data_IF_995343928610
#
_entry.id   IF_995343928610
#
_cell.length_a   1.000
_cell.length_b   1.000
_cell.length_c   1.000
_cell.angle_alpha   90.00
_cell.angle_beta   90.00
_cell.angle_gamma   90.00
#
_symmetry.space_group_name_H-M   'P 1'
#
loop_
_entity.id
_entity.type
_entity.pdbx_description
1 polymer ?
#
# COMPACT_ATOMS: atom_id res chain seq x y z
N UNK A 1 2.96 83.01 -53.71
CA UNK A 1 2.09 82.13 -52.04
C UNK A 1 1.64 81.30 -52.35
N UNK A 2 2.32 80.06 -52.40
CA UNK A 2 1.72 78.96 -53.08
C UNK A 2 2.17 77.91 -51.60
N UNK A 3 2.83 77.99 -50.55
CA UNK A 3 3.37 77.18 -50.19
C UNK A 3 2.90 76.67 -48.84
N UNK A 4 2.36 76.91 -48.10
CA UNK A 4 2.16 76.85 -46.76
C UNK A 4 0.70 75.34 -46.62
N UNK A 5 -0.35 75.70 -47.46
CA UNK A 5 -1.73 74.85 -47.47
C UNK A 5 -0.97 72.99 -47.48
N UNK A 6 0.12 72.99 -48.40
CA UNK A 6 0.67 71.38 -48.42
C UNK A 6 1.42 70.65 -47.37
N UNK A 7 1.62 71.67 -46.75
CA UNK A 7 2.76 71.50 -44.88
C UNK A 7 1.64 71.69 -43.87
N UNK A 8 0.15 72.05 -43.89
CA UNK A 8 -0.74 72.50 -43.18
C UNK A 8 -1.63 70.32 -43.12
N UNK A 9 -1.69 70.16 -44.78
CA UNK A 9 -2.51 68.91 -44.64
C UNK A 9 -1.48 67.93 -44.37
N UNK A 10 -0.52 67.81 -44.59
CA UNK A 10 1.20 66.63 -44.32
C UNK A 10 0.91 66.66 -43.17
N UNK A 11 0.67 67.56 -41.98
CA UNK A 11 0.80 67.84 -40.58
C UNK A 11 -0.44 66.88 -39.98
N UNK A 12 -1.88 67.20 -40.33
CA UNK A 12 -3.05 67.04 -39.89
C UNK A 12 -2.87 65.28 -40.33
N UNK A 13 -2.29 64.91 -41.49
CA UNK A 13 -2.29 63.64 -42.05
C UNK A 13 -1.28 62.73 -41.28
N UNK A 14 -0.39 63.27 -40.27
CA UNK A 14 0.25 62.84 -39.83
C UNK A 14 -0.32 62.29 -38.20
N UNK A 15 -0.63 63.53 -38.00
CA UNK A 15 -1.40 63.55 -36.40
C UNK A 15 -2.57 62.59 -36.55
N UNK A 16 -3.08 62.12 -37.30
CA UNK A 16 -4.30 61.26 -37.69
C UNK A 16 -3.58 59.83 -37.66
N UNK A 17 -2.52 59.87 -38.72
CA UNK A 17 -2.32 58.34 -38.71
C UNK A 17 -1.71 58.07 -37.61
N UNK A 18 -0.91 58.61 -36.84
CA UNK A 18 -0.03 58.86 -35.43
C UNK A 18 -1.26 58.54 -34.45
N UNK A 19 -2.40 59.05 -34.19
CA UNK A 19 -3.39 58.52 -33.08
C UNK A 19 -4.25 57.31 -33.86
N UNK A 20 -4.25 56.96 -34.94
CA UNK A 20 -4.49 55.71 -35.45
C UNK A 20 -3.59 54.71 -34.94
N UNK A 21 -2.54 54.83 -35.01
CA UNK A 21 -1.14 54.05 -34.88
C UNK A 21 -1.83 53.81 -33.24
N UNK A 22 -1.33 55.02 -33.03
CA UNK A 22 -1.31 54.94 -31.03
C UNK A 22 -3.04 54.32 -30.12
N UNK A 23 -3.64 54.20 -31.38
CA UNK A 23 -5.10 53.76 -30.87
C UNK A 23 -5.31 52.10 -30.88
N UNK A 24 -5.04 51.86 -32.07
CA UNK A 24 -4.54 50.40 -32.80
C UNK A 24 -3.52 49.97 -31.56
N UNK A 25 -2.15 50.46 -31.21
CA UNK A 25 -1.52 49.53 -30.31
C UNK A 25 -2.21 49.81 -28.79
N UNK A 26 -2.98 50.58 -28.10
CA UNK A 26 -3.26 50.52 -27.23
C UNK A 26 -4.88 49.16 -26.68
N UNK A 27 -5.56 49.45 -27.95
CA UNK A 27 -6.44 48.26 -28.16
C UNK A 27 -6.02 46.51 -28.50
N UNK A 28 -4.32 46.78 -28.94
CA UNK A 28 -3.78 45.73 -29.15
C UNK A 28 -3.05 45.14 -27.70
N UNK A 29 -2.73 46.38 -26.73
CA UNK A 29 -2.58 46.09 -25.59
C UNK A 29 -3.37 45.67 -24.56
N UNK A 30 -4.17 46.25 -24.65
CA UNK A 30 -5.67 45.36 -23.81
C UNK A 30 -5.94 44.10 -24.16
N UNK A 31 -6.25 44.03 -25.44
CA UNK A 31 -6.28 42.26 -25.71
C UNK A 31 -5.35 41.77 -25.89
N UNK A 32 -3.59 42.25 -25.86
CA UNK A 32 -2.78 41.02 -25.98
C UNK A 32 -2.67 40.82 -23.86
N UNK A 33 -2.97 41.62 -23.04
CA UNK A 33 -3.07 41.57 -21.61
C UNK A 33 -4.05 40.70 -21.41
N UNK A 34 -5.40 40.85 -21.86
CA UNK A 34 -6.68 39.82 -21.59
C UNK A 34 -6.26 38.90 -21.80
N UNK A 35 -5.39 38.49 -23.41
CA UNK A 35 -4.92 37.01 -23.77
C UNK A 35 -4.26 36.15 -22.93
N UNK A 36 -2.98 37.05 -22.45
CA UNK A 36 -1.85 36.72 -21.26
C UNK A 36 -2.73 36.23 -20.43
N UNK A 37 -3.70 36.68 -19.53
CA UNK A 37 -4.50 36.47 -18.65
C UNK A 37 -5.41 35.36 -19.05
N UNK A 38 -5.85 35.15 -19.65
CA UNK A 38 -6.62 33.68 -20.18
C UNK A 38 -6.13 32.22 -20.07
N UNK A 39 -4.73 32.75 -20.81
CA UNK A 39 -3.49 31.90 -21.38
C UNK A 39 -3.29 31.25 -19.53
N UNK A 40 -2.60 32.10 -19.00
CA UNK A 40 -2.57 31.90 -17.51
C UNK A 40 -3.21 31.29 -16.69
N UNK A 41 -4.16 31.43 -16.89
CA UNK A 41 -5.28 30.56 -15.96
C UNK A 41 -5.87 29.39 -16.64
N UNK A 42 -5.44 29.49 -18.16
CA UNK A 42 -6.20 27.55 -18.43
C UNK A 42 -4.55 27.50 -18.47
N UNK A 43 -3.08 27.43 -18.26
CA UNK A 43 -1.95 27.18 -17.97
C UNK A 43 -1.93 26.59 -16.67
N UNK A 44 -2.37 27.32 -15.53
CA UNK A 44 -2.91 27.15 -13.78
C UNK A 44 -3.51 25.88 -13.98
N UNK A 45 -4.90 26.21 -14.75
CA UNK A 45 -5.79 25.04 -14.97
C UNK A 45 -5.03 23.54 -15.24
N UNK A 46 -4.14 23.64 -16.25
CA UNK A 46 -3.15 22.41 -17.04
C UNK A 46 -2.57 21.83 -16.01
N UNK A 47 -1.68 22.67 -15.62
CA UNK A 47 -0.73 22.56 -14.14
C UNK A 47 -1.67 21.40 -13.31
N UNK A 48 -2.63 21.80 -13.09
CA UNK A 48 -3.33 21.71 -11.56
C UNK A 48 -4.20 20.46 -12.06
N UNK A 49 -4.91 20.19 -13.24
CA UNK A 49 -5.09 18.40 -13.89
C UNK A 49 -3.88 18.11 -13.65
N UNK A 50 -2.56 18.17 -14.42
CA UNK A 50 -1.45 17.48 -14.29
C UNK A 50 -1.12 16.93 -12.94
N UNK A 51 -0.98 17.65 -12.11
CA UNK A 51 -0.51 17.22 -10.63
C UNK A 51 -1.54 16.12 -10.00
N UNK A 52 -2.76 16.67 -10.16
CA UNK A 52 -3.77 15.74 -9.55
C UNK A 52 -3.68 14.31 -10.84
N UNK A 53 -3.40 14.29 -11.52
CA UNK A 53 -3.45 13.17 -12.29
C UNK A 53 -2.14 12.24 -12.20
N UNK A 54 -1.19 12.83 -11.43
CA UNK A 54 0.20 12.05 -11.14
C UNK A 54 0.00 11.58 -9.42
N UNK A 55 -0.61 12.16 -9.21
CA UNK A 55 -1.24 11.87 -7.51
C UNK A 55 -1.95 10.90 -7.62
N UNK A 56 -3.16 11.22 -8.70
CA UNK A 56 -4.08 9.85 -8.53
C UNK A 56 -3.54 8.63 -8.68
N UNK A 57 -2.30 8.78 -10.40
CA UNK A 57 -1.91 7.33 -10.86
C UNK A 57 -1.00 7.15 -9.35
N UNK A 58 -0.37 7.88 -8.49
CA UNK A 58 0.55 7.42 -7.28
C UNK A 58 -0.29 6.59 -6.27
N UNK A 59 -1.59 6.92 -6.27
CA UNK A 59 -2.91 6.55 -5.26
C UNK A 59 -3.43 5.34 -5.51
N UNK A 60 -3.28 5.29 -7.18
CA UNK A 60 -3.92 3.78 -7.73
C UNK A 60 -2.72 2.76 -7.57
N UNK A 61 -1.55 3.10 -8.10
CA UNK A 61 -0.84 2.03 -7.73
C UNK A 61 -0.84 1.80 -6.24
N UNK A 62 -1.02 2.86 -5.15
CA UNK A 62 -1.13 2.22 -3.73
C UNK A 62 -1.82 1.51 -3.64
N UNK A 63 -2.96 1.86 -4.31
CA UNK A 63 -4.59 0.82 -3.76
C UNK A 63 -4.21 -0.80 -4.73
N UNK A 64 -3.40 -0.87 -5.65
CA UNK A 64 -3.53 -2.00 -6.40
C UNK A 64 -2.32 -2.96 -5.50
N UNK A 65 -1.24 -2.13 -5.29
CA UNK A 65 -0.42 -2.66 -4.43
C UNK A 65 -0.67 -3.05 -3.10
N UNK A 66 -1.58 -2.55 -2.55
CA UNK A 66 -1.87 -2.89 -1.22
C UNK A 66 -2.82 -4.19 -1.10
N UNK A 67 -3.66 -4.32 -1.87
CA UNK A 67 -4.76 -5.48 -2.46
C UNK A 67 -4.29 -6.33 -2.73
N UNK A 68 -3.13 -6.43 -3.83
CA UNK A 68 -2.21 -7.66 -3.97
C UNK A 68 -1.59 -8.26 -2.66
N UNK A 69 -0.59 -7.35 -1.80
CA UNK A 69 0.17 -7.95 -1.03
C UNK A 69 -1.54 -8.52 0.11
N UNK A 70 -2.18 -7.76 0.96
CA UNK A 70 -3.21 -8.15 1.21
C UNK A 70 -3.57 -9.97 0.94
N UNK A 71 -4.05 -9.73 -0.09
CA UNK A 71 -4.52 -11.17 -0.79
C UNK A 71 -3.39 -12.28 -0.92
N UNK A 72 -2.11 -11.76 -0.67
CA UNK A 72 -1.08 -13.01 -0.70
C UNK A 72 -1.00 -13.35 0.82
N UNK A 73 -0.88 -12.46 1.50
CA UNK A 73 -0.41 -12.26 3.12
C UNK A 73 -1.77 -13.18 3.85
N UNK A 74 -2.62 -12.93 3.26
CA UNK A 74 -4.10 -13.36 4.16
C UNK A 74 -3.86 -15.40 3.76
N UNK A 75 -3.47 -15.48 1.94
CA UNK A 75 -3.34 -16.86 1.31
C UNK A 75 -2.38 -17.47 2.64
N UNK A 76 -0.82 -16.89 2.51
CA UNK A 76 -0.03 -17.73 2.76
C UNK A 76 0.03 -17.41 4.15
N UNK A 77 -0.90 -16.68 5.37
CA UNK A 77 -1.10 -16.49 6.74
C UNK A 77 -1.94 -18.31 6.87
N UNK A 78 -3.05 -18.04 6.32
CA UNK A 78 -3.61 -19.92 6.01
C UNK A 78 -2.56 -21.10 5.71
N UNK A 79 -2.08 -21.10 4.53
CA UNK A 79 -1.23 -21.99 4.31
C UNK A 79 -0.10 -22.51 5.17
N UNK A 80 0.23 -21.60 5.75
CA UNK A 80 1.34 -22.05 7.07
C UNK A 80 0.69 -22.76 7.76
N UNK A 81 -0.65 -21.64 8.73
CA UNK A 81 -1.21 -22.99 9.85
C UNK A 81 -1.40 -24.16 9.47
N UNK A 82 -2.09 -24.43 7.93
CA UNK A 82 -2.27 -25.91 7.51
C UNK A 82 -1.77 -26.57 7.35
N UNK A 83 -0.16 -26.24 6.96
CA UNK A 83 0.62 -26.63 6.89
C UNK A 83 1.67 -27.12 8.42
N UNK A 84 1.45 -26.24 9.18
CA UNK A 84 1.72 -26.67 10.60
C UNK A 84 0.37 -27.87 10.72
N UNK A 85 -0.74 -27.81 10.74
CA UNK A 85 -1.95 -28.69 10.93
C UNK A 85 -1.48 -30.15 10.58
N UNK A 86 -0.96 -30.10 9.30
CA UNK A 86 -0.83 -31.44 8.39
C UNK A 86 0.23 -32.44 9.04
N UNK A 87 1.76 -31.32 9.30
CA UNK A 87 2.77 -32.02 9.52
C UNK A 87 2.20 -32.38 11.23
N UNK A 88 1.50 -32.38 12.00
CA UNK A 88 1.15 -32.25 13.32
C UNK A 88 0.59 -33.94 13.35
N UNK A 89 -0.31 -33.71 12.56
CA UNK A 89 -1.42 -35.00 12.46
C UNK A 89 -0.66 -36.07 11.86
N UNK A 90 0.23 -35.34 10.31
CA UNK A 90 1.25 -37.04 10.23
C UNK A 90 2.22 -37.59 10.85
N UNK A 91 2.40 -36.52 11.86
CA UNK A 91 4.11 -36.88 12.66
C UNK A 91 3.01 -37.81 13.94
N UNK A 92 1.27 -37.18 14.48
CA UNK A 92 0.97 -38.39 15.40
C UNK A 92 0.59 -39.75 14.76
N UNK A 93 0.66 -40.00 13.02
CA UNK A 93 0.41 -41.07 12.88
C UNK A 93 1.35 -41.86 13.16
N UNK A 94 3.12 -41.12 12.39
CA UNK A 94 3.78 -41.98 12.21
C UNK A 94 4.72 -42.46 12.97
N UNK A 95 4.98 -41.60 14.23
CA UNK A 95 5.88 -41.58 15.59
C UNK A 95 5.21 -43.02 16.20
N UNK A 96 4.58 -43.71 15.95
CA UNK A 96 4.33 -45.21 16.43
C UNK A 96 5.12 -46.31 15.61
N UNK A 97 5.05 -45.65 14.18
CA UNK A 97 5.86 -46.94 13.29
C UNK A 97 6.75 -46.71 13.37
N UNK A 98 7.34 -45.23 13.39
CA UNK A 98 8.76 -45.38 13.97
C UNK A 98 9.24 -45.38 15.50
N UNK A 99 8.83 -45.27 16.24
CA UNK A 99 8.77 -45.98 17.75
C UNK A 99 9.04 -47.60 17.92
N UNK A 100 8.50 -48.47 17.13
CA UNK A 100 8.38 -49.22 16.84
C UNK A 100 9.62 -50.19 15.97
N UNK A 101 9.80 -49.31 14.86
CA UNK A 101 10.93 -49.77 14.76
C UNK A 101 12.17 -49.16 14.99
N UNK A 102 12.41 -48.50 15.93
CA UNK A 102 13.45 -47.91 16.84
C UNK A 102 13.55 -48.72 18.13
N UNK A 103 12.57 -49.90 18.32
CA UNK A 103 12.74 -50.72 19.15
C UNK A 103 12.20 -52.09 18.51
N UNK A 104 13.27 -52.38 17.45
CA UNK A 104 12.70 -53.72 16.90
C UNK A 104 11.56 -54.82 16.64
N UNK A 105 10.15 -53.55 17.18
CA UNK A 105 9.36 -53.84 17.38
C UNK A 105 8.88 -54.50 18.53
N UNK A 106 9.81 -54.38 19.96
CA UNK A 106 9.83 -54.68 20.84
C UNK A 106 9.19 -54.00 22.05
N UNK A 107 8.74 -53.21 22.03
CA UNK A 107 7.82 -51.77 22.30
C UNK A 107 7.67 -52.73 23.98
N UNK A 108 6.27 -53.33 23.40
CA UNK A 108 5.81 -54.16 24.85
C UNK A 108 6.21 -55.04 25.35
N UNK A 109 7.88 -55.30 25.57
CA UNK A 109 8.90 -55.77 26.12
C UNK A 109 9.62 -55.06 27.22
N UNK A 110 9.58 -53.58 27.07
CA UNK A 110 10.34 -52.42 27.41
C UNK A 110 9.39 -52.02 28.54
N UNK A 111 10.15 -51.86 30.23
CA UNK A 111 9.10 -51.71 31.24
C UNK A 111 10.11 -50.32 31.27
N UNK A 112 10.50 -50.06 30.74
CA UNK A 112 11.06 -48.32 31.07
C UNK A 112 10.17 -47.25 30.14
N UNK A 113 9.13 -46.58 30.76
CA UNK A 113 8.41 -45.72 30.00
C UNK A 113 8.81 -45.05 29.57
N UNK A 114 9.58 -43.94 30.72
CA UNK A 114 10.64 -42.88 30.28
C UNK A 114 11.70 -43.10 29.32
N UNK A 115 12.11 -44.21 29.28
CA UNK A 115 12.80 -44.46 28.08
C UNK A 115 11.92 -44.57 26.70
N UNK A 116 10.90 -45.10 26.21
CA UNK A 116 9.91 -45.39 25.33
C UNK A 116 9.42 -43.86 25.21
N UNK A 117 9.04 -42.81 26.03
CA UNK A 117 8.59 -41.29 25.87
C UNK A 117 9.70 -40.56 25.40
N UNK A 118 10.79 -40.52 26.01
CA UNK A 118 11.76 -39.72 25.91
C UNK A 118 12.33 -39.90 24.14
N UNK A 119 12.47 -41.30 23.72
CA UNK A 119 12.68 -41.61 21.79
C UNK A 119 11.22 -41.30 21.82
N UNK A 120 10.20 -40.99 21.75
CA UNK A 120 8.96 -40.35 20.96
C UNK A 120 8.60 -38.85 21.10
N UNK A 121 9.34 -38.60 21.99
CA UNK A 121 9.44 -37.15 21.44
C UNK A 121 10.57 -36.45 21.09
N UNK A 122 12.23 -37.56 20.45
CA UNK A 122 12.93 -37.25 20.17
C UNK A 122 12.28 -37.27 18.56
N UNK A 123 11.72 -38.54 17.74
CA UNK A 123 11.07 -38.66 16.92
C UNK A 123 10.32 -37.53 16.67
N UNK A 124 9.39 -37.11 17.29
CA UNK A 124 8.47 -35.61 16.71
C UNK A 124 9.00 -34.47 17.18
N UNK A 125 10.35 -34.17 17.65
CA UNK A 125 10.66 -33.06 17.92
C UNK A 125 11.57 -33.01 15.94
N UNK A 126 12.35 -34.08 15.94
CA UNK A 126 13.19 -34.32 14.95
C UNK A 126 12.33 -33.76 13.35
N UNK A 127 11.54 -34.65 13.56
CA UNK A 127 10.23 -34.28 12.23
C UNK A 127 9.67 -33.03 11.97
N UNK A 128 9.33 -32.12 13.55
CA UNK A 128 8.89 -30.73 13.72
C UNK A 128 9.77 -29.57 13.00
N UNK A 129 11.13 -30.01 13.44
CA UNK A 129 12.75 -29.15 13.19
C UNK A 129 12.89 -29.69 12.14
N UNK A 130 12.88 -30.31 10.95
CA UNK A 130 13.35 -30.62 9.77
C UNK A 130 11.93 -30.18 9.03
N UNK A 131 10.54 -30.07 9.21
CA UNK A 131 9.67 -28.87 8.58
C UNK A 131 10.06 -27.99 9.01
N UNK A 132 10.18 -27.52 9.98
CA UNK A 132 10.74 -25.97 10.94
C UNK A 132 11.75 -25.46 9.67
N UNK A 133 12.94 -25.90 9.25
CA UNK A 133 13.60 -25.67 8.27
C UNK A 133 13.09 -25.12 6.83
N UNK A 134 12.24 -26.17 6.08
CA UNK A 134 11.62 -26.13 5.01
C UNK A 134 10.48 -25.31 5.12
N UNK A 135 10.07 -25.07 6.12
CA UNK A 135 8.78 -23.80 6.19
C UNK A 135 8.92 -22.90 6.69
N UNK A 136 10.51 -22.51 6.97
CA UNK A 136 11.31 -20.80 7.62
C UNK A 136 11.10 -19.75 5.98
N UNK A 137 11.74 -20.58 4.97
CA UNK A 137 10.90 -19.46 3.77
C UNK A 137 9.66 -19.35 3.72
N UNK A 138 8.75 -19.61 4.06
CA UNK A 138 7.42 -19.03 4.30
C UNK A 138 7.43 -18.23 4.83
N UNK A 139 7.67 -18.77 6.65
CA UNK A 139 7.54 -18.04 7.25
C UNK A 139 8.10 -16.50 6.88
N UNK A 140 9.59 -16.58 6.41
CA UNK A 140 9.87 -15.30 6.15
C UNK A 140 9.36 -14.07 5.09
N UNK A 141 8.95 -15.24 3.99
CA UNK A 141 7.78 -14.10 2.89
C UNK A 141 6.54 -13.62 3.53
N UNK A 142 6.52 -14.24 4.35
CA UNK A 142 5.48 -13.96 5.16
C UNK A 142 5.54 -12.62 6.08
N UNK A 143 6.58 -12.57 6.74
CA UNK A 143 7.02 -11.72 7.85
C UNK A 143 7.05 -10.58 6.85
N UNK A 144 8.11 -10.76 5.91
CA UNK A 144 8.57 -9.23 4.98
C UNK A 144 7.01 -8.81 4.05
N UNK A 145 6.20 -9.36 3.64
CA UNK A 145 4.89 -8.92 3.03
C UNK A 145 3.96 -8.09 4.55
N UNK A 146 4.54 -8.64 5.95
CA UNK A 146 3.75 -8.08 6.61
C UNK A 146 4.16 -6.88 7.29
N UNK A 147 5.56 -6.51 6.99
CA UNK A 147 5.66 -5.32 7.34
C UNK A 147 5.46 -4.11 6.22
N UNK A 148 5.52 -4.59 5.07
CA UNK A 148 5.73 -4.34 3.99
C UNK A 148 3.81 -3.95 3.71
N UNK A 149 2.78 -4.15 4.50
CA UNK A 149 1.73 -3.72 4.19
C UNK A 149 1.20 -2.90 5.58
N UNK A 150 2.25 -2.84 6.45
CA UNK A 150 2.46 -2.21 7.49
C UNK A 150 3.17 -0.60 7.63
N UNK A 151 3.95 -0.74 6.30
CA UNK A 151 4.29 0.74 5.53
C UNK A 151 3.73 1.43 4.92
N UNK A 152 2.83 0.61 3.98
CA UNK A 152 1.91 1.13 3.03
C UNK A 152 0.20 1.52 3.88
N UNK A 153 -0.05 1.02 5.42
CA UNK A 153 -1.04 1.84 5.71
C UNK A 153 -0.22 2.57 6.90
N UNK A 154 -1.87 3.94 7.07
CA UNK A 154 -1.16 5.43 7.72
C UNK A 154 -1.48 4.71 9.18
N UNK A 155 -0.84 4.84 10.39
CA UNK A 155 -0.79 4.08 11.58
C UNK A 155 -2.25 5.25 12.53
N UNK A 156 -2.27 6.43 11.72
CA UNK A 156 -3.49 7.54 12.18
C UNK A 156 -4.78 6.68 11.95
N UNK A 157 -4.65 6.58 10.69
CA UNK A 157 -6.24 6.29 10.08
C UNK A 157 -6.61 4.80 10.04
N UNK A 158 -5.42 3.77 9.95
CA UNK A 158 -5.66 2.46 9.75
C UNK A 158 -5.34 1.40 10.94
N UNK A 159 -5.27 2.48 11.80
CA UNK A 159 -4.61 1.38 13.12
C UNK A 159 -5.16 -0.36 13.40
N UNK A 160 -6.66 -0.22 13.20
CA UNK A 160 -7.36 -1.48 13.67
C UNK A 160 -7.37 -2.40 12.27
N UNK A 161 -6.69 -2.14 11.62
CA UNK A 161 -6.20 -3.16 10.45
C UNK A 161 -4.59 -3.55 10.68
N UNK A 162 -3.87 -2.76 11.45
CA UNK A 162 -2.62 -3.00 11.59
C UNK A 162 -2.62 -3.97 13.13
N UNK A 163 -3.79 -3.68 14.16
CA UNK A 163 -3.74 -4.70 15.27
C UNK A 163 -4.23 -6.20 14.44
N UNK A 164 -5.18 -5.94 13.61
CA UNK A 164 -5.37 -6.62 13.13
C UNK A 164 -4.17 -7.76 12.51
N UNK A 165 -3.66 -7.46 11.66
CA UNK A 165 -2.53 -8.01 11.37
C UNK A 165 -1.49 -8.50 11.70
N UNK A 166 -1.13 -7.40 13.29
CA UNK A 166 0.04 -8.13 14.37
C UNK A 166 -1.06 -9.38 15.08
N UNK A 167 -2.80 -9.48 15.41
CA UNK A 167 -2.96 -10.74 15.88
C UNK A 167 -2.99 -11.87 14.89
N UNK A 168 -2.95 -11.91 13.53
CA UNK A 168 -2.98 -12.70 12.44
C UNK A 168 -1.93 -13.46 12.65
N UNK A 169 -0.30 -12.47 12.52
CA UNK A 169 0.87 -13.28 12.64
C UNK A 169 1.05 -13.77 14.08
N UNK A 170 0.41 -13.03 15.52
CA UNK A 170 0.94 -14.06 16.42
C UNK A 170 -0.07 -15.35 16.35
N UNK A 171 -1.05 -15.38 15.76
CA UNK A 171 -1.91 -16.81 15.82
C UNK A 171 -1.34 -18.26 14.45
N UNK A 172 -0.79 -17.22 13.59
CA UNK A 172 0.57 -17.75 12.72
C UNK A 172 1.93 -18.59 13.19
N UNK A 173 1.93 -17.66 14.61
CA UNK A 173 3.37 -18.31 15.34
C UNK A 173 2.60 -19.18 16.17
N UNK A 174 1.59 -18.84 16.84
CA UNK A 174 1.31 -19.63 17.91
C UNK A 174 0.66 -21.50 17.23
N UNK A 175 0.82 -21.27 15.81
CA UNK A 175 0.49 -22.45 15.64
C UNK A 175 1.46 -23.09 15.46
N UNK A 176 2.69 -22.93 15.24
CA UNK A 176 4.17 -23.55 15.32
C UNK A 176 4.43 -24.57 16.49
N UNK A 177 3.81 -23.72 17.98
CA UNK A 177 3.86 -24.09 19.25
C UNK A 177 2.83 -25.25 20.09
N UNK A 178 2.03 -25.14 19.12
CA UNK A 178 0.30 -25.47 18.86
C UNK A 178 0.55 -27.67 19.26
N UNK A 179 -0.02 -27.86 20.04
CA UNK A 179 -0.29 -29.37 20.40
C UNK A 179 -1.27 -30.34 18.84
N UNK A 180 -0.83 -31.05 18.69
CA UNK A 180 -2.15 -31.60 17.76
C UNK A 180 -3.37 -31.62 18.10
N UNK A 181 -4.36 -31.98 17.02
CA UNK A 181 -5.86 -31.50 17.69
C UNK A 181 -6.44 -30.48 17.81
N UNK A 182 -7.42 -30.24 18.95
CA UNK A 182 -8.35 -29.24 18.94
C UNK A 182 -7.72 -27.98 19.17
N UNK A 183 -6.19 -28.02 19.61
CA UNK A 183 -5.47 -26.78 20.05
C UNK A 183 -4.97 -26.00 18.71
N UNK A 184 -4.85 -26.83 17.68
CA UNK A 184 -4.83 -26.36 16.37
C UNK A 184 -5.59 -25.75 15.30
N UNK A 185 -6.86 -26.68 15.31
CA UNK A 185 -8.06 -26.54 14.66
C UNK A 185 -8.72 -25.06 15.51
N UNK A 186 -8.66 -25.20 16.74
CA UNK A 186 -9.36 -23.94 17.62
C UNK A 186 -8.47 -22.43 16.74
N UNK A 187 -7.16 -22.74 16.36
CA UNK A 187 -6.24 -21.53 16.35
C UNK A 187 -6.33 -21.11 14.65
N UNK A 188 -6.68 -22.29 13.58
CA UNK A 188 -7.49 -22.25 12.15
C UNK A 188 -8.37 -21.47 12.09
N UNK A 189 -9.62 -21.95 13.35
CA UNK A 189 -10.96 -21.17 13.06
C UNK A 189 -10.91 -19.68 13.65
N UNK A 190 -10.02 -19.24 14.59
CA UNK A 190 -10.04 -18.06 14.93
C UNK A 190 -9.15 -17.45 14.32
N UNK A 191 -8.01 -17.81 13.24
CA UNK A 191 -7.41 -17.51 12.20
C UNK A 191 -8.03 -16.76 11.24
N UNK A 192 -9.22 -17.67 10.91
CA UNK A 192 -10.35 -17.79 9.63
C UNK A 192 -11.26 -16.39 10.22
N UNK A 193 -11.84 -16.55 11.13
CA UNK A 193 -12.08 -15.24 11.38
C UNK A 193 -11.32 -13.72 11.37
N UNK A 194 -10.06 -13.46 11.93
CA UNK A 194 -9.30 -12.59 11.98
C UNK A 194 -8.92 -12.30 10.34
N UNK A 195 -8.09 -12.89 9.24
CA UNK A 195 -8.09 -13.09 7.80
C UNK A 195 -9.81 -12.61 7.77
N UNK A 196 -11.23 -13.01 7.95
CA UNK A 196 -11.59 -12.00 7.93
C UNK A 196 -12.60 -10.91 7.99
N UNK A 197 -12.29 -10.68 9.15
CA UNK A 197 -11.98 -9.19 9.67
C UNK A 197 -11.22 -8.61 8.36
N UNK A 198 -10.11 -8.87 8.05
CA UNK A 198 -8.41 -7.93 7.43
C UNK A 198 -9.19 -7.84 6.19
N UNK A 199 -9.75 -8.60 5.36
CA UNK A 199 -10.32 -8.43 3.99
C UNK A 199 -11.52 -7.76 4.18
N UNK A 200 -12.53 -7.45 5.64
CA UNK A 200 -13.63 -6.38 5.49
C UNK A 200 -12.97 -5.30 5.90
N UNK A 201 -12.02 -4.71 6.54
CA UNK A 201 -11.17 -3.74 6.78
C UNK A 201 -10.77 -3.02 5.86
N UNK A 202 -10.09 -4.06 4.97
CA UNK A 202 -8.85 -3.56 3.70
C UNK A 202 -10.09 -3.50 2.77
N UNK A 203 -11.00 -3.52 2.09
CA UNK A 203 -11.87 -3.24 1.44
C UNK A 203 -12.36 -2.20 1.64
N UNK A 204 -13.22 -2.03 2.71
CA UNK A 204 -13.20 -0.48 3.87
C UNK A 204 -12.39 0.75 3.08
N UNK A 205 -11.19 0.19 3.51
CA UNK A 205 -9.64 1.41 3.51
C UNK A 205 -9.96 1.59 2.11
N UNK A 206 -10.05 0.68 0.80
CA UNK A 206 -9.23 0.62 -0.85
C UNK A 206 -10.94 1.79 -1.11
N UNK A 207 -12.27 1.27 -0.44
CA UNK A 207 -13.43 2.10 -1.19
C UNK A 207 -13.22 3.23 -0.77
N UNK A 208 -12.82 3.53 0.03
CA UNK A 208 -12.38 5.09 0.95
C UNK A 208 -11.16 5.77 -0.10
N UNK A 209 -10.64 5.15 -0.03
CA UNK A 209 -9.48 5.81 -0.83
C UNK A 209 -9.86 6.27 -2.40
N UNK A 210 -10.40 4.89 -3.23
CA UNK A 210 -11.22 5.14 -4.31
C UNK A 210 -11.90 6.50 -4.70
N UNK A 211 -12.93 6.43 -3.51
CA UNK A 211 -13.60 7.76 -3.51
C UNK A 211 -12.91 9.14 -2.91
N UNK A 212 -11.82 8.96 -2.39
CA UNK A 212 -10.89 10.18 -2.30
C UNK A 212 -9.85 11.04 -3.80
N UNK A 213 -9.91 9.48 -4.32
CA UNK A 213 -9.23 9.47 -5.36
C UNK A 213 -10.14 9.72 -7.24
N UNK A 214 -11.99 9.91 -6.68
CA UNK A 214 -12.60 10.13 -8.12
C UNK A 214 -12.56 11.65 -7.80
N UNK A 215 -12.93 12.00 -6.18
CA UNK A 215 -13.06 13.60 -5.55
C UNK A 215 -11.43 14.49 -6.24
N UNK A 216 -10.67 13.85 -5.98
CA UNK A 216 -9.56 14.59 -6.33
C UNK A 216 -9.14 15.09 -7.80
N UNK A 217 -9.44 14.05 -8.72
CA UNK A 217 -9.22 13.57 -10.17
C UNK A 217 -10.85 14.54 -10.73
N UNK A 218 -12.02 14.88 -10.03
CA UNK A 218 -13.20 16.04 -10.50
C UNK A 218 -12.77 17.24 -10.14
N UNK A 219 -12.49 17.15 -8.78
CA UNK A 219 -11.76 18.80 -7.82
C UNK A 219 -10.67 19.08 -8.08
N UNK A 220 -9.43 19.13 -9.17
CA UNK A 220 -7.77 19.29 -8.66
C UNK A 220 -7.48 20.94 -8.21
N UNK A 221 -8.16 21.74 -8.35
CA UNK A 221 -7.95 23.20 -7.91
C UNK A 221 -7.95 22.93 -6.19
N UNK A 222 -9.13 22.21 -5.67
CA UNK A 222 -9.83 22.22 -4.44
C UNK A 222 -8.36 21.24 -3.54
N UNK A 223 -7.50 19.94 -4.16
CA UNK A 223 -6.71 19.36 -3.85
C UNK A 223 -5.40 20.51 -3.75
N UNK A 224 -5.01 21.07 -4.78
CA UNK A 224 -3.85 21.83 -4.76
C UNK A 224 -3.90 22.75 -3.75
N UNK A 225 -4.61 23.61 -3.68
CA UNK A 225 -5.22 24.36 -2.38
C UNK A 225 -4.94 24.17 -0.83
N UNK A 226 -5.01 22.99 -0.39
CA UNK A 226 -5.05 22.02 0.63
C UNK A 226 -3.40 21.99 1.10
N UNK A 227 -2.63 22.08 -0.71
CA UNK A 227 -0.89 21.49 -0.21
C UNK A 227 -0.71 22.87 0.26
N UNK A 228 0.47 22.63 1.70
CA UNK A 228 0.77 24.29 2.42
C UNK A 228 2.00 24.19 1.30
N UNK A 229 2.15 25.79 0.90
CA UNK A 229 3.35 26.23 0.34
C UNK A 229 4.34 26.36 0.99
N UNK A 230 5.62 25.66 0.59
CA UNK A 230 6.81 25.75 1.21
C UNK A 230 7.20 26.80 2.02
N UNK A 231 7.56 27.03 3.06
CA UNK A 231 7.54 28.37 4.31
C UNK A 231 9.22 28.02 3.58
N UNK A 232 9.26 29.52 2.81
CA UNK A 232 10.97 29.92 2.87
C UNK A 232 11.25 30.40 4.03
N UNK A 233 12.38 29.67 4.54
CA UNK A 233 13.01 30.31 5.69
C UNK A 233 14.17 30.74 4.66
N UNK A 234 14.46 32.32 4.86
CA UNK A 234 15.43 32.44 4.66
C UNK A 234 16.96 32.16 5.48
N UNK A 235 17.20 31.49 5.81
CA UNK A 235 18.61 31.12 6.42
C UNK A 235 18.88 30.16 5.42
N UNK A 236 19.44 30.52 5.01
CA UNK A 236 20.88 29.40 3.78
C UNK A 236 22.39 30.72 3.65
N UNK A 237 21.91 31.89 4.41
CA UNK A 237 23.46 32.53 3.93
C UNK A 237 24.60 33.00 5.17
N UNK A 238 24.86 31.60 6.08
CA UNK A 238 26.43 32.57 6.32
C UNK A 238 26.99 31.27 6.00
#
# INVERSE_FOLDING_TARGET
MAGDSSLVWQVFATIIGVSLQAAIAILGWRYAAKNTRDTLDIQELVSNRTTASFIAEKRQKWIDELRSDMAIHIAQSQEIVWKWQAIKDTTSERVEVLLNAAFEGNIEKIKDEKKIEAKRNEIVQKMLDDFSKENGARDREHQERHIRIKFRLNPKEHNDLRDLLDKIRKKVLSAQGATPGVIISNINNELGFLLDSATILTQGILKKEWQRLKQEVAYPESLIANIPKPRITNQDHH
#
